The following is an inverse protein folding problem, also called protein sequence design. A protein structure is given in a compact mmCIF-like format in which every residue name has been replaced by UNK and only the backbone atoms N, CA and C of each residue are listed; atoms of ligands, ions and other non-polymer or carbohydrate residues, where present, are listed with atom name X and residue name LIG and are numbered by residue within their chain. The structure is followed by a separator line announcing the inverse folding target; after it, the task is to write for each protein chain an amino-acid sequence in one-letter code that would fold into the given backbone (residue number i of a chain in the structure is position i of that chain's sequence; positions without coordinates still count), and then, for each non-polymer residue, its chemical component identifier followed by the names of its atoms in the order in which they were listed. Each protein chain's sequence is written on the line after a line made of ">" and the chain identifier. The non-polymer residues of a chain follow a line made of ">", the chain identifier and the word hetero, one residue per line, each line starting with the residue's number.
data_IF_655055991745
#
_entry.id   IF_655055991745
#
_cell.length_a   1.000
_cell.length_b   1.000
_cell.length_c   1.000
_cell.angle_alpha   90.00
_cell.angle_beta   90.00
_cell.angle_gamma   90.00
#
_symmetry.space_group_name_H-M   'P 1'
#
loop_
_entity.id
_entity.type
_entity.pdbx_description
1 polymer ?
#
# COMPACT_ATOMS: atom_id res chain seq x y z
N UNK A 1 -0.24 19.18 1.54
CA UNK A 1 0.74 19.62 1.39
C UNK A 1 1.58 19.81 0.08
N UNK A 2 1.77 20.87 -0.77
CA UNK A 2 2.86 20.70 -1.94
C UNK A 2 3.99 20.39 -2.00
N UNK A 3 5.25 19.45 -2.02
CA UNK A 3 6.10 19.24 -2.18
C UNK A 3 7.07 20.36 -1.59
N UNK A 4 7.12 21.63 -2.49
CA UNK A 4 7.95 22.70 -1.98
C UNK A 4 7.59 23.49 -0.93
N UNK A 5 5.99 23.68 -0.05
CA UNK A 5 5.45 24.07 1.18
C UNK A 5 6.34 23.01 1.97
N UNK A 6 6.07 21.86 1.82
CA UNK A 6 6.72 20.72 2.38
C UNK A 6 8.05 21.25 2.96
N UNK A 7 8.58 20.88 2.09
CA UNK A 7 10.27 21.28 2.27
C UNK A 7 10.65 22.62 2.49
N UNK A 8 9.93 23.92 2.65
CA UNK A 8 10.45 24.98 3.25
C UNK A 8 9.95 24.41 4.85
N UNK A 9 9.10 24.30 5.30
CA UNK A 9 8.44 23.76 6.68
C UNK A 9 9.25 22.95 7.28
N UNK A 10 9.30 21.88 6.69
CA UNK A 10 10.12 20.10 7.15
C UNK A 10 11.48 20.14 6.37
N UNK A 11 12.17 21.10 6.00
CA UNK A 11 13.59 20.66 5.48
C UNK A 11 14.47 19.37 5.33
N UNK A 12 14.46 18.41 4.26
CA UNK A 12 14.81 16.95 4.61
C UNK A 12 13.74 16.00 4.94
N UNK A 13 12.59 16.47 5.74
CA UNK A 13 11.82 15.59 6.63
C UNK A 13 10.80 14.93 5.39
N UNK A 14 11.28 13.71 5.16
CA UNK A 14 10.55 12.71 3.89
C UNK A 14 10.06 11.39 4.91
N UNK A 15 9.01 10.87 4.28
CA UNK A 15 8.48 9.28 4.85
C UNK A 15 9.44 8.60 4.99
N UNK A 16 10.23 8.69 3.77
CA UNK A 16 11.09 7.44 3.62
C UNK A 16 12.97 7.52 3.85
N UNK A 17 12.88 8.97 4.71
CA UNK A 17 14.12 9.65 5.85
C UNK A 17 14.24 8.78 7.09
N UNK A 18 13.01 8.82 7.51
CA UNK A 18 12.53 8.71 8.95
C UNK A 18 13.18 7.61 9.71
N UNK A 19 13.32 7.06 10.46
CA UNK A 19 13.51 5.69 11.47
C UNK A 19 12.27 4.80 11.35
N UNK A 20 11.87 3.91 11.62
CA UNK A 20 11.09 3.01 12.12
C UNK A 20 9.98 3.41 13.08
N UNK A 21 10.56 3.54 14.63
CA UNK A 21 10.17 4.32 15.40
C UNK A 21 10.02 6.08 15.44
N UNK A 22 10.63 6.51 14.69
CA UNK A 22 10.25 8.13 14.68
C UNK A 22 9.11 8.48 13.37
N UNK A 23 8.42 9.06 14.35
CA UNK A 23 6.92 9.96 13.48
C UNK A 23 7.67 11.66 12.75
N UNK A 24 6.84 11.07 11.34
CA UNK A 24 6.62 12.67 10.75
C UNK A 24 5.95 13.90 11.83
N UNK A 25 6.55 14.78 11.84
CA UNK A 25 6.01 15.84 12.52
C UNK A 25 4.40 16.04 12.68
N UNK A 26 3.38 15.84 13.63
CA UNK A 26 2.16 15.64 13.94
C UNK A 26 1.68 14.13 13.16
N UNK A 27 1.79 13.64 12.58
CA UNK A 27 2.21 12.74 11.69
C UNK A 27 2.10 10.83 12.77
N UNK A 28 1.78 9.72 11.79
CA UNK A 28 2.38 8.49 12.59
C UNK A 28 3.87 8.17 11.91
N UNK A 29 4.55 6.73 13.00
CA UNK A 29 5.57 6.62 12.50
C UNK A 29 5.63 5.65 11.38
N UNK A 30 5.99 5.10 10.53
CA UNK A 30 6.34 4.14 9.79
C UNK A 30 5.79 2.70 10.23
N UNK A 31 6.12 2.51 11.70
CA UNK A 31 5.51 0.89 12.13
C UNK A 31 4.42 1.29 12.44
N UNK A 32 3.71 2.06 13.04
CA UNK A 32 2.06 2.85 13.01
C UNK A 32 1.77 2.16 11.68
N UNK A 33 2.25 2.91 10.27
CA UNK A 33 1.35 2.54 9.52
C UNK A 33 1.37 1.48 8.70
N UNK A 34 2.73 0.93 8.82
CA UNK A 34 3.17 -0.71 8.63
C UNK A 34 1.83 -1.74 9.32
N UNK A 35 1.97 -1.59 11.06
CA UNK A 35 0.95 -2.56 11.63
C UNK A 35 -0.25 -1.87 11.54
N UNK A 36 -1.21 -0.94 11.31
CA UNK A 36 -2.29 -0.76 10.99
C UNK A 36 -2.76 -1.26 10.08
N UNK A 37 -1.84 -0.75 8.19
CA UNK A 37 -2.49 -1.97 7.39
C UNK A 37 -2.62 -2.99 7.27
N UNK A 38 -1.33 -3.95 7.97
CA UNK A 38 -1.63 -5.65 8.10
C UNK A 38 -2.74 -5.76 9.00
N UNK A 39 -2.80 -5.36 10.21
CA UNK A 39 -3.93 -5.54 11.25
C UNK A 39 -5.42 -5.68 9.94
N UNK A 40 -5.56 -4.55 9.27
CA UNK A 40 -6.62 -4.34 8.67
C UNK A 40 -6.69 -4.82 7.94
N UNK A 41 -5.97 -5.42 6.61
CA UNK A 41 -6.06 -6.80 6.15
C UNK A 41 -6.34 -8.35 6.04
N UNK A 42 -5.48 -8.32 7.27
CA UNK A 42 -5.41 -9.66 8.09
C UNK A 42 -7.04 -9.73 8.34
N UNK A 43 -7.41 -8.96 8.99
CA UNK A 43 -8.57 -9.10 9.36
C UNK A 43 -9.77 -8.96 8.35
N UNK A 44 -9.56 -8.37 7.17
CA UNK A 44 -10.38 -8.86 6.02
C UNK A 44 -10.22 -9.95 5.69
N UNK A 45 -9.07 -10.39 5.37
CA UNK A 45 -8.66 -11.71 4.87
C UNK A 45 -9.42 -13.07 5.49
N UNK A 46 -9.97 -12.63 6.95
CA UNK A 46 -10.43 -13.95 8.03
C UNK A 46 -11.80 -13.66 7.73
N UNK A 47 -12.67 -12.53 7.63
CA UNK A 47 -13.90 -12.20 7.18
C UNK A 47 -14.01 -13.15 5.73
N UNK A 48 -13.33 -12.79 4.80
CA UNK A 48 -13.39 -13.38 3.88
C UNK A 48 -13.59 -15.23 3.83
N UNK A 49 -12.28 -15.71 5.19
CA UNK A 49 -12.53 -17.12 5.10
C UNK A 49 -13.06 -17.83 6.04
N UNK A 50 -13.83 -16.98 7.24
CA UNK A 50 -15.14 -17.31 7.73
C UNK A 50 -16.19 -16.69 7.10
N UNK A 51 -16.57 -16.68 5.35
CA UNK A 51 -17.67 -16.48 4.92
C UNK A 51 -18.54 -15.84 5.37
N UNK A 52 -18.35 -14.64 6.24
CA UNK A 52 -19.13 -13.10 6.92
C UNK A 52 -19.38 -12.06 5.58
N UNK A 53 -18.06 -12.44 4.58
CA UNK A 53 -18.45 -12.08 3.59
C UNK A 53 -18.51 -12.99 2.49
N UNK A 54 -19.83 -12.58 1.50
CA UNK A 54 -20.09 -13.87 0.35
C UNK A 54 -19.57 -13.39 -0.40
N UNK A 55 -18.90 -11.72 -1.14
CA UNK A 55 -18.67 -11.44 -2.28
C UNK A 55 -17.17 -10.99 -2.38
N UNK A 56 -16.74 -11.00 -3.73
CA UNK A 56 -15.59 -10.01 -4.28
C UNK A 56 -15.61 -8.90 -3.43
N UNK A 57 -13.89 -8.49 -2.80
CA UNK A 57 -14.26 -7.24 -1.79
C UNK A 57 -13.23 -6.24 -3.11
N UNK A 58 -13.91 -5.23 -3.59
CA UNK A 58 -12.55 -3.87 -3.68
C UNK A 58 -12.40 -3.31 -2.43
N UNK A 59 -10.80 -3.13 -2.62
CA UNK A 59 -10.34 -2.68 -1.48
C UNK A 59 -9.58 -1.02 -2.27
N UNK A 60 -10.13 -0.05 -1.91
CA UNK A 60 -9.70 1.16 -2.70
C UNK A 60 -8.55 2.05 -1.51
N UNK A 61 -7.58 2.38 -1.84
CA UNK A 61 -6.35 2.89 -0.90
C UNK A 61 -5.22 3.29 -1.80
N UNK A 62 -4.36 3.70 -1.36
CA UNK A 62 -3.16 4.53 -1.90
C UNK A 62 -1.84 3.43 -2.17
N UNK A 63 -1.34 3.90 -3.05
CA UNK A 63 -0.12 3.18 -3.52
C UNK A 63 1.08 2.80 -2.12
N UNK A 64 1.24 3.56 -1.43
CA UNK A 64 1.97 3.07 -0.11
C UNK A 64 1.19 2.11 0.84
N UNK A 65 0.14 1.94 0.70
CA UNK A 65 -0.72 0.78 1.52
C UNK A 65 -0.74 -0.30 0.51
N UNK A 66 -0.48 -0.30 -0.77
CA UNK A 66 -0.77 -1.81 -2.19
C UNK A 66 0.90 -2.11 -1.70
N UNK A 67 1.86 -1.03 -1.31
CA UNK A 67 3.30 -1.59 -1.61
C UNK A 67 3.58 -2.11 -0.35
N UNK A 68 2.91 -1.70 0.91
CA UNK A 68 3.28 -2.69 2.04
C UNK A 68 2.81 -4.16 1.90
N UNK A 69 1.19 -4.24 1.22
CA UNK A 69 0.45 -5.30 1.19
C UNK A 69 1.27 -6.35 0.07
N UNK A 70 2.33 -5.78 -1.02
CA UNK A 70 3.36 -6.70 -2.07
C UNK A 70 4.02 -7.21 -0.77
N UNK A 71 5.09 -6.75 -0.01
CA UNK A 71 5.79 -7.42 1.12
C UNK A 71 5.32 -8.25 1.77
N UNK A 72 4.49 -7.93 2.44
CA UNK A 72 4.03 -9.19 3.13
C UNK A 72 3.44 -10.12 2.46
N UNK A 73 2.46 -9.84 1.22
CA UNK A 73 2.30 -11.23 0.46
C UNK A 73 2.99 -11.87 0.16
N UNK A 74 4.20 -11.33 -0.25
CA UNK A 74 5.83 -12.14 -1.07
C UNK A 74 6.12 -12.74 0.82
N UNK A 75 5.80 -12.34 1.79
CA UNK A 75 7.13 -12.80 2.68
C UNK A 75 8.11 -11.89 3.01
N UNK A 76 7.95 -11.64 2.77
CA UNK A 76 9.38 -10.31 2.61
C UNK A 76 9.37 -9.15 3.52
N UNK A 77 10.36 -8.76 4.41
CA UNK A 77 10.27 -7.91 5.25
C UNK A 77 9.94 -6.20 4.58
N UNK A 78 9.54 -5.30 5.46
CA UNK A 78 9.39 -3.80 4.67
C UNK A 78 9.56 -2.78 5.52
N UNK A 79 9.69 -1.77 4.99
CA UNK A 79 10.50 -0.51 5.48
C UNK A 79 9.85 0.74 4.73
N UNK A 80 9.60 1.69 5.44
CA UNK A 80 9.31 3.19 4.88
C UNK A 80 10.51 3.49 3.98
N UNK A 81 11.48 2.62 4.06
CA UNK A 81 12.92 2.86 2.49
C UNK A 81 12.72 1.83 1.73
N UNK A 82 11.67 0.82 1.43
CA UNK A 82 11.48 -0.24 0.59
C UNK A 82 11.10 0.30 -0.41
N UNK A 83 12.00 -0.48 -1.75
CA UNK A 83 11.33 0.15 -2.91
C UNK A 83 9.80 0.12 -3.17
N UNK A 84 9.53 0.91 -3.83
CA UNK A 84 8.15 0.86 -4.44
C UNK A 84 8.13 -0.25 -5.44
N UNK A 85 6.88 -1.24 -5.52
CA UNK A 85 6.89 -2.52 -6.63
C UNK A 85 5.82 -0.88 -7.75
N UNK A 86 5.42 -1.26 -8.94
CA UNK A 86 4.68 -0.64 -10.06
C UNK A 86 3.02 -0.24 -9.41
N UNK A 87 2.68 0.71 -9.16
CA UNK A 87 1.64 1.08 -8.52
C UNK A 87 1.00 1.95 -8.99
N UNK A 88 0.46 2.34 -10.36
CA UNK A 88 -0.28 3.45 -10.93
C UNK A 88 -1.30 3.85 -10.83
N UNK A 89 -2.11 4.92 -10.26
CA UNK A 89 -3.21 5.76 -10.57
C UNK A 89 -4.33 4.95 -11.29
N UNK A 90 -5.14 4.50 -10.14
CA UNK A 90 -6.00 3.76 -10.97
C UNK A 90 -5.79 2.44 -10.93
N UNK A 91 -4.72 1.37 -10.62
CA UNK A 91 -4.26 0.57 -11.45
C UNK A 91 -5.29 -0.11 -10.38
N UNK A 92 -5.21 -1.62 -10.76
CA UNK A 92 -5.93 -2.40 -10.49
C UNK A 92 -5.12 -4.14 -10.05
N UNK A 93 -4.64 -4.53 -9.04
CA UNK A 93 -4.34 -5.13 -8.43
C UNK A 93 -5.17 -6.54 -7.85
N UNK A 94 -4.68 -7.64 -8.03
CA UNK A 94 -5.67 -8.80 -7.62
C UNK A 94 -5.31 -9.54 -7.21
N UNK A 95 -6.04 -9.99 -6.05
CA UNK A 95 -5.39 -10.92 -4.75
C UNK A 95 -5.96 -11.62 -4.48
N UNK A 96 -5.79 -13.27 -4.34
CA UNK A 96 -6.57 -14.36 -4.72
C UNK A 96 -6.42 -15.55 -3.47
N UNK A 97 -7.12 -16.45 -3.04
CA UNK A 97 -6.59 -17.48 -2.16
C UNK A 97 -6.45 -18.30 -3.00
N UNK A 98 -4.77 -18.66 -2.77
CA UNK A 98 -4.63 -19.87 -3.55
C UNK A 98 -3.77 -21.17 -2.72
N UNK A 99 -4.25 -22.31 -2.26
CA UNK A 99 -3.57 -23.27 -1.41
C UNK A 99 -3.24 -22.75 0.08
N UNK A 100 -4.80 -21.81 0.30
CA UNK A 100 -4.50 -21.70 1.79
C UNK A 100 -3.46 -19.95 1.74
N UNK A 101 -3.05 -19.35 0.80
CA UNK A 101 -2.34 -18.71 0.73
C UNK A 101 -2.83 -17.28 0.15
N UNK A 102 -2.71 -16.13 0.63
CA UNK A 102 -3.54 -14.94 -0.42
C UNK A 102 -2.12 -14.51 -1.29
N UNK A 103 -2.46 -13.92 -1.99
CA UNK A 103 -1.25 -14.24 -3.62
C UNK A 103 -1.91 -13.00 -4.71
N UNK A 104 -0.89 -12.36 -4.67
CA UNK A 104 -1.25 -11.13 -6.02
C UNK A 104 -1.05 -11.68 -7.39
N UNK A 105 -2.28 -12.02 -8.19
CA UNK A 105 -2.31 -12.58 -9.60
C UNK A 105 -1.98 -12.09 -10.29
N UNK A 106 -2.78 -10.31 -10.30
CA UNK A 106 -2.51 -9.53 -11.45
C UNK A 106 -2.06 -8.39 -11.01
N UNK A 107 -1.24 -7.53 -11.27
CA UNK A 107 -0.26 -6.39 -11.29
C UNK A 107 -0.55 -5.08 -11.78
N UNK A 108 -0.89 -3.95 -11.38
CA UNK A 108 -0.68 -2.51 -11.92
C UNK A 108 -1.80 -2.80 -13.01
N UNK A 109 -2.63 -3.57 -13.12
CA UNK A 109 -3.67 -3.68 -14.46
C UNK A 109 -4.16 -2.28 -14.60
N UNK A 110 -3.85 -1.37 -16.12
CA UNK A 110 -4.60 -0.44 -16.57
C UNK A 110 -5.36 -1.00 -17.94
N UNK A 111 -5.66 -1.60 -18.13
CA UNK A 111 -6.86 -2.35 -18.95
C UNK A 111 -7.68 -1.44 -19.30
N UNK A 112 -8.35 -1.20 -18.22
CA UNK A 112 -9.65 -0.08 -18.11
C UNK A 112 -9.34 1.52 -18.64
N UNK A 113 -8.20 2.30 -18.46
CA UNK A 113 -8.06 3.30 -18.77
C UNK A 113 -7.24 3.24 -20.08
N UNK A 114 -7.57 2.56 -21.28
CA UNK A 114 -6.89 2.53 -22.17
C UNK A 114 -7.13 3.88 -23.04
N UNK A 115 -6.32 5.12 -23.47
CA UNK A 115 -6.49 6.20 -24.16
C UNK A 115 -5.97 7.82 -22.93
N UNK A 116 -5.57 7.23 -21.51
CA UNK A 116 -5.64 8.39 -20.31
C UNK A 116 -4.15 7.79 -19.81
N UNK A 117 -3.11 8.96 -20.61
CA UNK A 117 -2.03 8.99 -19.37
C UNK A 117 -2.02 9.48 -18.49
N UNK A 118 -2.52 9.56 -17.49
CA UNK A 118 -2.04 9.63 -15.99
C UNK A 118 -0.83 8.94 -15.82
N UNK A 119 0.22 9.29 -15.10
CA UNK A 119 1.21 8.70 -14.61
C UNK A 119 1.12 9.41 -13.38
N UNK A 120 2.15 7.90 -12.54
CA UNK A 120 2.03 8.69 -11.05
C UNK A 120 3.19 9.58 -10.83
N UNK A 121 3.20 10.84 -10.04
CA UNK A 121 3.57 11.87 -10.34
C UNK A 121 4.59 11.20 -8.63
N UNK A 122 5.82 10.59 -9.40
CA UNK A 122 7.18 10.36 -7.94
C UNK A 122 7.49 11.75 -7.12
#
# INVERSE_FOLDING_TARGET
>A
MPNQEAEKRYPGVYFNTLDMDAPFPGGETPKHFYNRIIKAFESLCRKLECQEVKSNVLLVTHGGVINVLYYHLNGQDWTNKSPFFPIDNTSVHTVEKILNQWKITEKNTMKHCKGLLARSIK
#
